data_IF_653023488001
#
_entry.id   IF_653023488001
#
_cell.length_a   1.000
_cell.length_b   1.000
_cell.length_c   1.000
_cell.angle_alpha   90.00
_cell.angle_beta   90.00
_cell.angle_gamma   90.00
#
_symmetry.space_group_name_H-M   'P 1'
#
loop_
_entity.id
_entity.type
_entity.pdbx_description
1 polymer ?
#
# COMPACT_ATOMS: atom_id res chain seq x y z
N UNK A 1 -13.38 -1.30 -1.48
CA UNK A 1 -12.84 -2.55 -2.16
C UNK A 1 -11.06 -2.14 -2.69
N UNK A 2 -10.49 -3.52 -1.86
CA UNK A 2 -9.18 -3.42 -2.37
C UNK A 2 -8.94 -4.79 -3.22
N UNK A 3 -8.17 -4.32 -4.11
CA UNK A 3 -7.53 -5.33 -4.92
C UNK A 3 -6.13 -6.12 -4.60
N UNK A 4 -6.25 -7.25 -4.39
CA UNK A 4 -4.70 -7.81 -3.88
C UNK A 4 -3.99 -8.28 -5.39
N UNK A 5 -4.75 -9.03 -6.06
CA UNK A 5 -3.84 -9.30 -7.43
C UNK A 5 -4.37 -8.40 -8.14
N UNK A 6 -3.62 -8.23 -9.59
CA UNK A 6 -3.88 -7.63 -10.61
C UNK A 6 -5.13 -8.34 -11.38
N UNK A 7 -6.08 -7.77 -12.36
CA UNK A 7 -6.90 -8.31 -12.47
C UNK A 7 -5.99 -8.31 -14.34
N UNK A 8 -7.11 -9.71 -14.87
CA UNK A 8 -6.60 -9.97 -16.50
C UNK A 8 -6.48 -9.12 -17.61
N UNK A 9 -7.44 -7.83 -17.60
CA UNK A 9 -7.14 -7.20 -18.27
C UNK A 9 -7.94 -5.70 -17.71
N UNK A 10 -7.54 -4.76 -18.52
CA UNK A 10 -8.37 -3.41 -18.72
C UNK A 10 -10.05 -3.15 -18.62
N UNK A 11 -10.21 -4.30 -19.77
CA UNK A 11 -11.69 -4.12 -19.50
C UNK A 11 -12.50 -5.21 -18.06
N UNK A 12 -11.97 -5.78 -17.61
CA UNK A 12 -12.10 -6.59 -16.38
C UNK A 12 -12.41 -5.08 -14.97
N UNK A 13 -11.34 -4.31 -15.17
CA UNK A 13 -11.50 -3.16 -14.27
C UNK A 13 -12.87 -2.18 -14.35
N UNK A 14 -12.91 -2.41 -16.00
CA UNK A 14 -13.99 -1.38 -16.23
C UNK A 14 -15.39 -1.84 -15.99
N UNK A 15 -15.75 -3.46 -15.92
CA UNK A 15 -16.66 -4.62 -15.64
C UNK A 15 -17.07 -4.27 -14.18
N UNK A 16 -15.62 -4.66 -13.42
CA UNK A 16 -15.90 -4.29 -12.17
C UNK A 16 -16.28 -2.62 -11.42
N UNK A 17 -15.55 -1.94 -12.12
CA UNK A 17 -16.33 -0.71 -11.86
C UNK A 17 -18.00 -0.60 -12.04
N UNK A 18 -18.36 -0.91 -13.22
CA UNK A 18 -19.75 -1.09 -13.35
C UNK A 18 -20.65 -2.00 -12.20
N UNK A 19 -19.81 -2.81 -11.85
CA UNK A 19 -20.98 -3.65 -10.62
C UNK A 19 -20.81 -3.55 -9.49
N UNK A 20 -19.32 -2.62 -9.13
CA UNK A 20 -19.61 -1.96 -7.48
C UNK A 20 -19.96 -0.54 -7.93
N UNK A 21 -20.70 0.07 -8.39
CA UNK A 21 -21.00 1.17 -8.21
C UNK A 21 -21.49 2.46 -6.94
N UNK A 22 -20.38 3.37 -6.77
CA UNK A 22 -20.10 3.95 -5.47
C UNK A 22 -19.01 3.35 -4.55
N UNK A 23 -18.40 2.04 -4.73
CA UNK A 23 -17.14 1.65 -4.04
C UNK A 23 -15.77 1.84 -4.29
N UNK A 24 -15.26 2.77 -3.30
CA UNK A 24 -14.12 3.19 -3.59
C UNK A 24 -13.21 2.04 -4.47
N UNK A 25 -12.23 1.72 -5.13
CA UNK A 25 -11.55 0.67 -5.76
C UNK A 25 -9.94 1.01 -5.46
N UNK A 26 -9.91 -0.10 -4.28
CA UNK A 26 -8.22 0.20 -4.57
C UNK A 26 -7.25 -0.78 -4.81
N UNK A 27 -6.18 -0.53 -5.48
CA UNK A 27 -5.40 -1.75 -6.00
C UNK A 27 -3.63 -1.40 -5.32
N UNK A 28 -4.03 -2.82 -4.86
CA UNK A 28 -2.35 -3.24 -4.38
C UNK A 28 -1.15 -3.07 -5.44
N UNK A 29 0.08 -2.57 -5.06
CA UNK A 29 1.38 -2.33 -5.85
C UNK A 29 2.01 -3.16 -5.11
N UNK A 30 2.26 -4.22 -5.50
CA UNK A 30 3.59 -4.21 -4.93
C UNK A 30 5.35 -4.17 -5.32
N UNK A 31 5.38 -3.11 -4.43
CA UNK A 31 7.14 -2.91 -4.70
C UNK A 31 8.20 -3.33 -4.51
N UNK A 32 8.75 -4.30 -5.51
CA UNK A 32 9.93 -5.04 -5.80
C UNK A 32 10.92 -4.24 -6.34
N UNK A 33 10.57 -3.67 -7.74
CA UNK A 33 11.65 -2.45 -8.55
C UNK A 33 10.81 -2.05 -9.11
N UNK A 34 12.26 -1.26 -10.51
CA UNK A 34 11.14 -0.41 -11.14
C UNK A 34 10.07 -0.85 -11.77
N UNK A 35 9.90 -1.69 -12.32
CA UNK A 35 8.25 -2.15 -13.36
C UNK A 35 7.20 -2.12 -12.28
N UNK A 36 7.46 -1.78 -10.98
CA UNK A 36 6.04 -1.45 -10.24
C UNK A 36 5.84 -0.03 -10.44
N UNK A 37 6.55 0.91 -10.71
CA UNK A 37 6.09 2.27 -11.57
C UNK A 37 5.32 2.37 -12.42
N UNK A 38 5.93 1.27 -13.36
CA UNK A 38 4.83 1.21 -14.92
C UNK A 38 3.67 0.35 -14.71
N UNK A 39 3.63 -0.38 -13.29
CA UNK A 39 2.42 -0.82 -13.01
C UNK A 39 1.49 -0.48 -12.47
N UNK A 40 2.04 1.11 -11.54
CA UNK A 40 1.52 1.91 -10.85
C UNK A 40 0.42 2.69 -12.09
N UNK A 41 1.45 3.10 -12.96
CA UNK A 41 0.93 4.29 -13.89
C UNK A 41 -0.11 3.59 -14.66
N UNK A 42 0.15 2.27 -15.10
CA UNK A 42 -0.79 1.79 -16.09
C UNK A 42 -2.44 1.81 -15.41
N UNK A 43 -2.17 1.51 -14.12
CA UNK A 43 -3.58 0.61 -13.51
C UNK A 43 -4.01 2.08 -12.79
N UNK A 44 -4.00 3.31 -11.98
CA UNK A 44 -4.04 4.91 -11.79
C UNK A 44 -5.60 4.62 -12.76
N UNK A 45 -5.34 4.64 -13.81
CA UNK A 45 -6.95 5.17 -14.28
C UNK A 45 -8.19 4.33 -14.26
N UNK A 46 -7.64 3.34 -13.65
CA UNK A 46 -8.99 2.15 -13.31
C UNK A 46 -9.31 2.31 -12.43
N UNK A 47 -9.03 2.91 -10.98
CA UNK A 47 -9.05 3.02 -9.43
C UNK A 47 -8.78 4.15 -9.05
N UNK A 48 -9.43 4.02 -8.07
CA UNK A 48 -9.62 5.49 -7.04
C UNK A 48 -8.63 6.02 -6.14
N UNK A 49 -7.61 4.73 -6.03
CA UNK A 49 -6.82 4.74 -4.73
C UNK A 49 -5.42 3.44 -5.39
N UNK A 50 -3.97 3.60 -4.81
CA UNK A 50 -3.10 2.88 -5.10
C UNK A 50 -2.96 3.02 -3.74
N UNK A 51 -2.29 1.59 -2.91
CA UNK A 51 -1.79 0.95 -1.97
C UNK A 51 -0.30 0.25 -2.20
N UNK A 52 0.40 0.93 -1.78
CA UNK A 52 1.69 -0.25 -1.91
C UNK A 52 2.19 -0.85 -0.83
N UNK A 53 2.72 -1.64 -0.93
CA UNK A 53 2.99 -3.20 -0.16
C UNK A 53 4.41 -3.51 -0.45
N UNK A 54 4.96 -4.42 0.81
CA UNK A 54 6.23 -5.17 0.41
C UNK A 54 5.88 -6.53 0.72
N UNK A 55 4.54 -6.83 -0.03
CA UNK A 55 4.50 -8.57 0.17
C UNK A 55 5.03 -9.07 -1.80
N UNK A 56 5.03 -10.26 -1.87
CA UNK A 56 6.01 -10.59 -3.16
C UNK A 56 5.10 -11.60 -3.64
N UNK A 57 3.89 -11.39 -4.33
CA UNK A 57 3.56 -12.48 -5.00
C UNK A 57 3.98 -13.68 -6.60
N UNK A 58 5.45 -12.89 -6.66
CA UNK A 58 6.00 -13.94 -6.94
C UNK A 58 7.08 -15.23 -6.55
N UNK A 59 6.56 -15.53 -5.59
CA UNK A 59 7.32 -16.36 -4.62
C UNK A 59 6.41 -17.59 -4.87
N UNK A 60 6.86 -18.88 -4.56
CA UNK A 60 6.12 -20.00 -4.68
C UNK A 60 5.21 -19.97 -3.85
N UNK A 61 5.33 -20.01 -2.67
CA UNK A 61 4.28 -18.96 -1.39
C UNK A 61 3.88 -17.81 -1.76
N UNK A 62 2.90 -17.17 -2.34
CA UNK A 62 2.41 -15.66 -2.62
C UNK A 62 2.82 -15.25 -0.68
N UNK A 63 3.69 -13.79 -1.17
CA UNK A 63 3.21 -13.25 -0.04
C UNK A 63 2.55 -11.79 -0.29
N UNK A 64 1.00 -11.68 -0.27
CA UNK A 64 0.50 -10.85 -0.04
C UNK A 64 0.27 -10.12 1.02
N UNK A 65 1.45 -9.46 1.87
CA UNK A 65 1.48 -8.64 2.57
C UNK A 65 1.52 -9.03 4.10
N UNK A 66 2.01 -8.26 5.43
CA UNK A 66 1.81 -8.75 6.29
C UNK A 66 3.21 -9.22 7.10
N UNK A 67 3.87 -9.07 6.24
CA UNK A 67 5.43 -10.17 6.31
C UNK A 67 6.12 -9.11 6.87
N UNK A 68 5.96 -7.97 7.66
CA UNK A 68 6.78 -7.28 8.59
C UNK A 68 7.79 -6.32 7.68
N UNK A 69 8.38 -7.13 6.55
CA UNK A 69 9.45 -6.16 6.14
C UNK A 69 8.89 -4.99 5.38
N UNK A 70 9.60 -4.08 5.29
CA UNK A 70 9.91 -2.57 4.31
C UNK A 70 10.11 -3.11 2.95
N UNK A 71 10.07 -2.45 2.09
CA UNK A 71 10.41 -2.24 0.72
C UNK A 71 10.82 -0.76 0.56
N UNK A 72 11.30 -0.68 -0.54
CA UNK A 72 12.01 0.49 -1.23
C UNK A 72 11.23 1.84 -1.01
N UNK A 73 11.36 2.28 -0.22
CA UNK A 73 10.40 3.67 -0.25
C UNK A 73 10.83 4.88 -1.07
N UNK A 74 12.50 4.90 -1.78
CA UNK A 74 12.54 5.63 -2.98
C UNK A 74 11.66 5.08 -4.03
N UNK A 75 11.60 4.19 -4.25
CA UNK A 75 10.51 3.40 -5.60
C UNK A 75 9.08 4.05 -5.38
N UNK A 76 8.59 3.96 -3.68
CA UNK A 76 7.44 4.42 -3.75
C UNK A 76 6.94 5.76 -4.16
N UNK A 77 8.15 6.83 -3.27
CA UNK A 77 8.47 8.33 -4.21
C UNK A 77 8.24 8.57 -4.98
N UNK A 78 8.76 7.71 -5.90
CA UNK A 78 8.64 8.04 -7.34
C UNK A 78 7.33 7.58 -7.62
N UNK A 79 6.96 6.56 -7.59
CA UNK A 79 5.35 6.14 -7.98
C UNK A 79 4.43 6.76 -7.31
N UNK A 80 4.60 7.51 -6.44
CA UNK A 80 3.68 8.81 -5.72
C UNK A 80 3.86 9.97 -6.36
N UNK A 81 5.16 10.59 -7.70
CA UNK A 81 5.18 11.66 -8.42
C UNK A 81 5.05 11.07 -9.39
N UNK A 82 4.84 10.20 -10.15
CA UNK A 82 4.40 9.58 -10.99
C UNK A 82 2.97 9.16 -11.52
N UNK A 83 1.83 9.29 -10.45
CA UNK A 83 0.25 8.85 -10.65
C UNK A 83 -0.09 10.12 -9.86
N UNK A 84 -1.21 10.30 -10.48
CA UNK A 84 -2.11 11.21 -9.80
C UNK A 84 -3.34 11.00 -8.53
N UNK A 85 -2.83 9.87 -7.97
CA UNK A 85 -4.14 8.99 -7.24
C UNK A 85 -3.52 9.02 -5.87
N UNK A 86 -4.48 9.13 -5.06
CA UNK A 86 -4.40 9.00 -3.48
C UNK A 86 -3.49 7.97 -3.47
N UNK A 87 -2.61 7.73 -2.58
CA UNK A 87 -1.61 6.51 -1.97
C UNK A 87 -1.46 6.36 -0.77
N UNK A 88 -2.00 5.21 -0.56
CA UNK A 88 -2.19 4.63 0.81
C UNK A 88 -0.78 3.69 1.14
N UNK A 89 0.10 3.90 1.98
CA UNK A 89 1.94 3.25 2.30
C UNK A 89 1.35 2.31 3.31
N UNK A 90 1.95 1.02 3.13
CA UNK A 90 2.23 0.19 3.65
C UNK A 90 3.19 -0.89 3.54
N UNK A 91 3.64 -2.08 4.19
CA UNK A 91 4.49 -3.33 4.14
C UNK A 91 5.57 -2.99 5.18
N UNK A 92 5.41 -3.53 6.44
CA UNK A 92 6.43 -3.31 7.12
C UNK A 92 6.94 -1.89 8.38
N UNK A 93 5.93 -1.28 8.48
CA UNK A 93 5.42 -0.29 9.34
C UNK A 93 5.53 -0.59 10.38
N UNK A 94 6.02 0.32 11.15
CA UNK A 94 5.92 0.03 12.90
C UNK A 94 6.55 1.65 13.17
N UNK A 95 6.43 1.51 14.73
CA UNK A 95 6.33 2.97 15.38
C UNK A 95 8.47 3.85 15.55
N UNK A 96 8.66 3.05 14.78
CA UNK A 96 10.41 3.44 14.89
C UNK A 96 10.41 3.85 13.24
N UNK A 97 9.94 3.25 12.54
CA UNK A 97 10.10 3.32 10.85
C UNK A 97 9.31 4.52 10.00
N UNK A 98 7.94 4.43 10.66
CA UNK A 98 6.79 5.40 10.16
C UNK A 98 7.11 7.15 10.14
N UNK A 99 7.84 7.25 10.51
CA UNK A 99 8.00 8.68 10.39
C UNK A 99 8.78 8.97 9.34
N UNK A 100 9.89 8.45 9.47
CA UNK A 100 10.92 8.08 7.81
C UNK A 100 9.91 7.93 6.63
N UNK A 101 9.17 7.09 6.34
CA UNK A 101 8.41 6.32 5.62
C UNK A 101 7.22 7.66 5.13
N UNK A 102 6.70 8.55 5.82
CA UNK A 102 6.24 9.35 5.58
C UNK A 102 6.50 10.48 5.20
N UNK A 103 7.44 11.16 5.44
CA UNK A 103 8.98 12.14 5.15
C UNK A 103 8.98 11.75 3.71
N UNK A 104 9.52 10.75 3.65
CA UNK A 104 10.36 9.97 2.08
C UNK A 104 8.77 10.02 0.84
N UNK A 105 7.90 9.37 1.48
CA UNK A 105 6.57 8.65 0.40
C UNK A 105 6.17 9.99 0.29
N UNK A 106 5.19 10.46 1.34
CA UNK A 106 4.55 11.76 1.54
C UNK A 106 2.83 11.07 0.97
N UNK A 107 2.24 9.61 1.71
CA UNK A 107 1.65 9.14 1.29
C UNK A 107 -0.04 10.25 1.10
N UNK A 108 -0.70 9.59 0.92
CA UNK A 108 -2.24 10.34 1.16
C UNK A 108 -2.76 9.64 2.48
N UNK A 109 -2.62 8.70 3.22
CA UNK A 109 -2.38 7.63 4.54
C UNK A 109 -1.54 6.34 4.43
N UNK A 110 -1.68 5.92 5.40
CA UNK A 110 -0.99 4.74 6.05
C UNK A 110 -2.26 3.37 6.32
N UNK A 111 -1.48 2.35 6.19
CA UNK A 111 -2.21 0.80 5.62
C UNK A 111 -1.42 0.26 6.75
N UNK A 112 -1.44 -0.54 8.40
CA UNK A 112 -0.54 -0.91 9.05
C UNK A 112 -1.46 -2.21 9.47
N UNK A 113 -0.70 -3.58 9.99
CA UNK A 113 -1.06 -4.77 10.36
C UNK A 113 -0.03 -4.98 11.38
N UNK A 114 1.21 -5.95 10.55
CA UNK A 114 2.15 -6.67 11.60
C UNK A 114 2.47 -5.60 12.74
N UNK A 115 3.10 -4.15 12.63
CA UNK A 115 3.59 -3.14 13.47
C UNK A 115 2.84 -2.62 13.98
N UNK A 116 1.68 -3.18 14.87
CA UNK A 116 0.66 -2.99 15.99
C UNK A 116 0.24 -3.89 16.43
N UNK A 117 0.60 -5.19 16.46
CA UNK A 117 0.15 -6.33 17.03
C UNK A 117 1.35 -6.79 18.28
N UNK A 118 1.06 -7.73 18.96
CA UNK A 118 2.26 -8.91 19.82
C UNK A 118 1.37 -9.74 19.90
N UNK A 119 2.06 -11.54 19.49
CA UNK A 119 1.48 -12.35 19.14
C UNK A 119 -0.04 -12.18 18.80
N UNK A 120 0.23 -11.78 17.60
CA UNK A 120 -1.14 -11.97 16.29
C UNK A 120 -2.22 -11.11 17.19
N UNK A 121 -2.22 -10.52 17.70
CA UNK A 121 -3.17 -9.86 18.68
C UNK A 121 -3.42 -8.22 18.51
N UNK A 122 -4.01 -7.56 18.49
CA UNK A 122 -3.87 -6.14 18.22
C UNK A 122 -3.42 -6.08 19.80
N UNK A 123 -2.21 -4.69 19.70
CA UNK A 123 -1.67 -4.35 20.98
C UNK A 123 -1.95 -2.74 21.37
N UNK A 124 -3.24 -2.45 21.80
CA UNK A 124 -3.39 -0.77 22.23
C UNK A 124 -2.50 0.39 22.39
N UNK A 125 -1.50 -0.47 23.01
CA UNK A 125 0.04 0.57 23.45
C UNK A 125 0.54 0.71 22.22
N UNK A 126 1.23 -0.43 21.25
CA UNK A 126 1.67 -0.26 19.92
C UNK A 126 0.68 1.02 18.96
N UNK A 127 -0.67 0.44 19.31
CA UNK A 127 -1.45 1.42 17.85
C UNK A 127 -1.57 2.64 18.59
N UNK A 128 -1.50 2.74 19.47
CA UNK A 128 -1.23 4.38 20.16
C UNK A 128 -0.38 5.42 19.98
N UNK A 129 0.92 4.63 20.18
CA UNK A 129 2.35 5.18 19.90
C UNK A 129 2.75 5.56 18.67
N UNK A 130 1.80 4.04 17.56
CA UNK A 130 2.17 4.59 15.83
C UNK A 130 1.28 5.48 15.91
N UNK A 131 -0.20 5.75 16.08
CA UNK A 131 -0.92 6.84 15.89
C UNK A 131 -0.05 8.02 16.45
N UNK A 132 0.31 8.12 17.19
CA UNK A 132 1.33 9.38 17.81
C UNK A 132 2.33 9.95 16.47
N UNK A 133 3.19 8.61 16.33
CA UNK A 133 4.54 8.73 15.62
C UNK A 133 3.64 9.20 13.86
N UNK A 134 2.51 8.68 13.61
CA UNK A 134 1.98 9.00 12.17
C UNK A 134 1.80 10.45 12.27
N UNK A 135 0.52 11.31 13.38
CA UNK A 135 0.34 12.46 13.32
C UNK A 135 1.88 13.54 13.74
N UNK A 136 2.57 13.08 14.15
CA UNK A 136 3.74 14.31 14.70
C UNK A 136 4.46 14.05 13.32
N UNK A 137 4.51 12.65 12.27
CA UNK A 137 5.38 13.57 10.71
C UNK A 137 4.63 13.67 9.83
N UNK A 138 3.46 13.96 10.41
CA UNK A 138 2.05 13.97 8.65
C UNK A 138 2.06 16.29 8.60
#
# INVERSE_FOLDING_TARGET
MQLVDRLASHDEYQRLRALVEGVTLVQVIHVLDESSIDEAVELAPFVDRLLLDSGNPRLAVKELGGTGRTHDWALSARIRAATDRPLLLAGGLRVDNVGEAITTVRPFGIDVCSGVRTDGALDSDKLARFAHAVFAAA
#
